data_IF_371164286646
#
_entry.id   IF_371164286646
#
_cell.length_a   1.000
_cell.length_b   1.000
_cell.length_c   1.000
_cell.angle_alpha   90.00
_cell.angle_beta   90.00
_cell.angle_gamma   90.00
#
_symmetry.space_group_name_H-M   'P 1'
#
loop_
_entity.id
_entity.type
_entity.pdbx_description
1 polymer ?
#
# COMPACT_ATOMS: atom_id res chain seq x y z
N UNK A 1 9.36 43.70 66.22
CA UNK A 1 9.92 43.71 65.47
C UNK A 1 9.79 42.06 64.33
N UNK A 2 9.36 42.63 63.24
CA UNK A 2 9.39 41.29 62.34
C UNK A 2 10.14 41.71 61.55
N UNK A 3 11.40 41.33 60.28
CA UNK A 3 11.46 40.32 59.06
C UNK A 3 12.42 39.06 59.32
N UNK A 4 12.64 38.79 58.04
CA UNK A 4 13.34 37.77 57.99
C UNK A 4 12.46 36.09 57.02
N UNK A 5 11.90 36.20 56.08
CA UNK A 5 11.75 35.62 54.77
C UNK A 5 12.79 35.67 54.13
N UNK A 6 13.23 34.08 53.56
CA UNK A 6 13.11 33.52 52.43
C UNK A 6 13.98 32.19 52.14
N UNK A 7 13.16 30.98 52.22
CA UNK A 7 13.17 30.73 50.17
C UNK A 7 13.20 28.94 50.10
N UNK A 8 12.84 28.14 51.03
CA UNK A 8 12.75 26.92 50.79
C UNK A 8 11.27 26.64 50.06
N UNK A 9 12.12 27.04 48.62
CA UNK A 9 10.93 26.13 47.99
C UNK A 9 11.22 24.80 47.48
N UNK A 10 10.75 24.01 48.77
CA UNK A 10 10.47 21.96 48.11
C UNK A 10 9.58 21.92 47.55
N UNK A 11 10.46 21.89 45.85
CA UNK A 11 9.40 21.62 44.85
C UNK A 11 8.94 20.35 45.61
N UNK A 12 7.80 20.26 45.65
CA UNK A 12 6.43 18.86 45.41
C UNK A 12 6.98 18.43 43.84
N UNK A 13 8.02 17.45 44.35
CA UNK A 13 7.33 16.53 43.19
C UNK A 13 6.64 15.87 42.73
N UNK A 14 6.09 15.95 41.69
CA UNK A 14 4.85 15.41 41.31
C UNK A 14 5.10 13.54 41.83
N UNK A 15 3.87 12.88 42.12
CA UNK A 15 3.84 11.79 42.43
C UNK A 15 4.44 11.17 41.06
N UNK A 16 5.63 10.45 41.17
CA UNK A 16 5.77 9.66 40.10
C UNK A 16 4.87 8.46 39.90
N UNK A 17 3.76 8.79 39.12
CA UNK A 17 2.30 8.05 38.68
C UNK A 17 2.91 6.25 38.67
N UNK A 18 1.93 5.31 39.57
CA UNK A 18 2.73 4.15 39.20
C UNK A 18 2.68 3.34 37.71
N UNK A 19 1.80 4.15 36.43
CA UNK A 19 2.37 3.49 35.42
C UNK A 19 3.34 3.81 35.23
N UNK A 20 4.26 5.03 35.73
CA UNK A 20 5.70 5.30 35.61
C UNK A 20 6.88 4.32 36.07
N UNK A 21 6.44 3.99 37.01
CA UNK A 21 7.24 2.55 38.21
C UNK A 21 7.26 1.30 36.83
N UNK A 22 6.05 0.90 36.80
CA UNK A 22 5.36 0.21 36.16
C UNK A 22 5.69 -0.39 34.65
N UNK A 23 5.25 0.86 33.53
CA UNK A 23 6.37 0.92 32.89
C UNK A 23 8.24 1.08 32.39
N UNK A 24 8.93 1.56 33.64
CA UNK A 24 10.14 1.14 34.40
C UNK A 24 10.54 -0.18 34.24
N UNK A 25 9.78 -1.07 35.02
CA UNK A 25 9.73 -2.93 35.31
C UNK A 25 9.27 -3.33 33.98
N UNK A 26 8.66 -3.06 33.09
CA UNK A 26 8.42 -3.38 32.19
C UNK A 26 9.07 -3.35 31.21
N UNK A 27 9.76 -2.00 30.71
CA UNK A 27 10.89 -2.05 30.07
C UNK A 27 12.15 -1.98 30.41
N UNK A 28 12.32 -3.08 32.02
CA UNK A 28 13.43 -3.04 32.71
C UNK A 28 14.52 -4.19 31.71
N UNK A 29 15.45 -3.90 31.69
CA UNK A 29 16.93 -4.78 31.23
C UNK A 29 16.21 -6.47 31.44
N UNK A 30 15.42 -7.00 32.44
CA UNK A 30 15.65 -8.03 33.05
C UNK A 30 14.54 -8.51 31.94
N UNK A 31 13.57 -7.58 31.56
CA UNK A 31 12.24 -7.99 30.52
C UNK A 31 13.03 -8.83 29.06
N UNK A 32 13.41 -7.58 28.17
CA UNK A 32 14.31 -7.84 27.32
C UNK A 32 15.10 -8.88 27.19
N UNK A 33 15.69 -9.18 28.39
CA UNK A 33 16.91 -9.99 27.85
C UNK A 33 16.00 -11.49 28.55
N UNK A 34 14.42 -11.81 29.09
CA UNK A 34 14.04 -12.65 28.96
C UNK A 34 13.40 -13.01 27.94
N UNK A 35 12.99 -12.37 26.84
CA UNK A 35 12.31 -11.91 25.20
C UNK A 35 13.00 -12.67 24.64
N UNK A 36 14.69 -12.00 25.18
CA UNK A 36 15.37 -12.63 24.31
C UNK A 36 15.91 -13.81 24.19
N UNK A 37 15.77 -14.36 25.47
CA UNK A 37 16.43 -16.08 26.02
C UNK A 37 15.43 -16.40 25.47
N UNK A 38 13.67 -16.44 25.57
CA UNK A 38 12.46 -17.06 25.17
C UNK A 38 13.12 -17.13 23.45
N UNK A 39 13.36 -15.58 22.64
CA UNK A 39 13.61 -15.89 21.28
C UNK A 39 14.65 -17.00 20.86
N UNK A 40 15.38 -16.84 21.30
CA UNK A 40 16.68 -17.75 21.42
C UNK A 40 16.49 -18.82 21.54
N UNK A 41 16.10 -19.75 22.26
CA UNK A 41 15.46 -21.09 22.92
C UNK A 41 14.52 -21.13 21.54
N UNK A 42 13.64 -20.19 21.14
CA UNK A 42 12.82 -21.01 19.81
C UNK A 42 13.95 -20.85 18.56
N UNK A 43 14.43 -20.35 18.69
CA UNK A 43 15.42 -20.31 17.40
C UNK A 43 16.19 -21.36 17.20
N UNK A 44 16.77 -21.78 18.12
CA UNK A 44 17.71 -22.91 18.83
C UNK A 44 17.25 -23.85 18.56
N UNK A 45 15.39 -24.25 18.78
CA UNK A 45 14.75 -25.03 19.09
C UNK A 45 14.90 -25.17 17.34
N UNK A 46 14.38 -24.12 16.33
CA UNK A 46 13.56 -24.19 14.92
C UNK A 46 15.14 -24.76 14.40
N UNK A 47 16.57 -24.04 15.01
CA UNK A 47 17.95 -24.41 14.01
C UNK A 47 18.00 -25.99 14.62
N UNK A 48 17.73 -26.47 15.68
CA UNK A 48 17.85 -28.21 15.79
C UNK A 48 16.92 -28.97 14.77
N UNK A 49 15.78 -28.15 15.10
CA UNK A 49 14.62 -28.91 14.44
C UNK A 49 15.18 -28.90 12.96
N UNK A 50 15.60 -27.80 12.38
CA UNK A 50 15.32 -27.66 10.58
C UNK A 50 17.10 -28.76 10.55
N UNK A 51 17.86 -28.46 11.11
CA UNK A 51 19.42 -29.64 11.12
C UNK A 51 18.98 -31.11 11.60
N UNK A 52 18.26 -31.60 12.62
CA UNK A 52 18.25 -32.73 12.85
C UNK A 52 16.85 -33.60 12.37
N UNK A 53 15.91 -32.43 11.81
CA UNK A 53 14.47 -33.62 11.24
C UNK A 53 14.99 -33.91 9.48
N UNK A 54 16.01 -33.46 9.05
CA UNK A 54 16.88 -33.96 7.52
C UNK A 54 17.18 -35.76 7.87
N UNK A 55 17.13 -36.56 9.23
CA UNK A 55 17.89 -37.55 9.76
C UNK A 55 17.41 -38.69 9.86
N UNK A 56 16.11 -38.23 10.29
CA UNK A 56 15.25 -39.11 11.36
C UNK A 56 13.42 -39.08 10.96
N UNK A 57 13.15 -38.21 10.65
CA UNK A 57 11.64 -38.17 10.38
C UNK A 57 11.52 -37.97 8.85
N UNK A 58 11.96 -38.62 7.94
CA UNK A 58 11.82 -38.12 6.82
C UNK A 58 10.84 -39.39 5.73
N UNK A 59 10.51 -40.76 6.61
CA UNK A 59 10.17 -42.26 6.41
C UNK A 59 8.64 -42.51 7.04
N UNK A 60 8.30 -41.63 8.37
CA UNK A 60 7.83 -41.82 8.67
C UNK A 60 6.14 -41.24 7.98
N UNK A 61 6.07 -39.92 7.98
CA UNK A 61 4.74 -39.55 7.28
C UNK A 61 4.13 -39.70 6.00
N UNK A 62 5.32 -40.34 5.10
CA UNK A 62 5.06 -40.93 3.87
C UNK A 62 4.56 -42.65 3.67
N UNK A 63 4.93 -42.84 4.42
CA UNK A 63 4.77 -44.23 5.34
C UNK A 63 3.13 -44.26 6.05
N UNK A 64 2.62 -43.30 6.33
CA UNK A 64 1.18 -42.61 7.02
C UNK A 64 0.43 -42.86 5.72
N UNK A 65 1.15 -42.36 4.74
CA UNK A 65 0.10 -41.80 3.48
C UNK A 65 0.17 -43.33 2.33
N UNK A 66 1.19 -44.24 2.48
CA UNK A 66 1.09 -45.36 1.58
C UNK A 66 1.77 -45.36 0.30
N UNK A 67 2.76 -44.70 0.60
CA UNK A 67 4.04 -44.32 -0.55
C UNK A 67 5.08 -45.53 -0.08
N UNK A 68 5.58 -46.72 -0.97
CA UNK A 68 6.59 -47.56 -0.69
C UNK A 68 7.89 -46.91 -0.61
N UNK A 69 8.15 -45.96 -1.18
CA UNK A 69 9.65 -45.49 -1.34
C UNK A 69 9.45 -44.02 -1.45
N UNK A 70 9.60 -43.17 0.00
CA UNK A 70 10.20 -41.69 0.31
C UNK A 70 11.28 -41.07 -0.23
N UNK A 71 11.49 -40.08 -0.64
CA UNK A 71 12.77 -39.45 -0.95
C UNK A 71 12.43 -37.89 -0.73
N UNK A 72 13.34 -37.78 0.06
CA UNK A 72 14.01 -36.05 0.69
C UNK A 72 13.13 -34.89 -1.05
N UNK A 73 13.50 -35.39 -1.61
CA UNK A 73 13.33 -34.59 -3.00
C UNK A 73 11.45 -34.23 -3.31
N UNK A 74 10.63 -35.18 -2.41
CA UNK A 74 9.38 -34.69 -2.61
C UNK A 74 9.10 -33.57 -2.08
N UNK A 75 9.40 -33.51 -0.82
CA UNK A 75 9.24 -32.29 0.33
C UNK A 75 9.74 -31.66 -0.38
N UNK A 76 11.23 -31.01 -0.95
CA UNK A 76 11.75 -30.16 -0.95
C UNK A 76 10.66 -29.43 -2.13
N UNK A 77 10.40 -30.29 -3.48
CA UNK A 77 9.49 -30.18 -4.49
C UNK A 77 8.20 -29.40 -3.98
N UNK A 78 7.26 -29.89 -3.11
CA UNK A 78 6.02 -29.62 -2.70
C UNK A 78 6.44 -28.17 -2.22
N UNK A 79 7.08 -28.44 -0.88
CA UNK A 79 7.44 -26.94 -0.63
C UNK A 79 7.64 -25.64 -1.77
N UNK A 80 8.97 -26.33 -2.49
CA UNK A 80 9.01 -25.05 -3.80
C UNK A 80 7.48 -24.72 -4.50
N UNK A 81 7.17 -26.03 -4.68
CA UNK A 81 5.76 -25.61 -5.16
C UNK A 81 4.65 -24.63 -4.84
N UNK A 82 4.44 -25.21 -3.14
CA UNK A 82 3.86 -23.88 -2.27
C UNK A 82 4.26 -22.48 -2.16
N UNK A 83 6.02 -22.37 -2.36
CA UNK A 83 6.93 -21.22 -2.63
C UNK A 83 6.33 -20.47 -3.93
N UNK A 84 6.25 -21.59 -4.89
CA UNK A 84 5.58 -20.75 -6.30
C UNK A 84 4.86 -20.42 -6.18
N UNK A 85 3.32 -21.49 -5.36
CA UNK A 85 1.92 -20.61 -5.92
C UNK A 85 1.68 -19.38 -5.12
N UNK A 86 2.88 -19.09 -3.77
CA UNK A 86 2.61 -18.05 -3.19
C UNK A 86 3.55 -16.82 -3.49
N UNK A 87 4.41 -16.98 -4.54
CA UNK A 87 5.32 -15.71 -5.14
C UNK A 87 4.17 -15.21 -6.50
N UNK A 88 3.19 -16.75 -7.16
CA UNK A 88 2.34 -16.34 -8.48
C UNK A 88 1.13 -15.85 -7.66
N UNK A 89 0.56 -16.07 -6.64
CA UNK A 89 -0.32 -15.18 -6.08
C UNK A 89 -0.09 -13.89 -5.03
N UNK A 90 1.10 -13.96 -4.91
CA UNK A 90 1.72 -12.43 -4.39
C UNK A 90 1.81 -11.37 -5.65
N UNK A 91 2.51 -12.14 -6.69
CA UNK A 91 2.84 -11.81 -7.84
C UNK A 91 1.39 -11.10 -8.39
N UNK A 92 0.52 -11.81 -8.85
CA UNK A 92 -0.89 -11.73 -9.21
C UNK A 92 -1.38 -10.59 -8.42
N UNK A 93 -1.87 -11.27 -6.94
CA UNK A 93 -2.28 -10.29 -6.52
C UNK A 93 -1.79 -8.34 -6.66
N UNK A 94 -0.18 -8.57 -6.58
CA UNK A 94 0.03 -6.80 -7.02
C UNK A 94 -0.38 -6.58 -8.67
N UNK A 95 -0.27 -7.88 -9.84
CA UNK A 95 -0.47 -6.83 -10.89
C UNK A 95 -2.13 -7.22 -11.15
N UNK A 96 -2.63 -7.67 -10.50
CA UNK A 96 -4.50 -6.98 -9.93
C UNK A 96 -4.65 -6.07 -9.50
N UNK A 97 -4.03 -5.51 -8.59
CA UNK A 97 -3.72 -4.39 -7.73
C UNK A 97 -3.39 -3.18 -8.37
N UNK A 98 -2.68 -3.54 -9.47
CA UNK A 98 -2.44 -2.50 -10.40
C UNK A 98 -3.56 -2.28 -11.67
N UNK A 99 -4.25 -3.18 -11.99
CA UNK A 99 -5.37 -3.21 -12.62
C UNK A 99 -6.91 -2.42 -12.66
N UNK A 100 -6.31 -3.24 -10.74
CA UNK A 100 -8.07 -2.08 -10.54
C UNK A 100 -7.71 -0.58 -10.51
N UNK A 101 -6.60 0.18 -10.23
CA UNK A 101 -6.05 0.98 -10.51
C UNK A 101 -6.16 1.43 -11.80
N UNK A 102 -6.33 0.46 -13.17
CA UNK A 102 -6.36 1.28 -14.45
C UNK A 102 -7.47 1.78 -15.09
N UNK A 103 -8.77 2.07 -14.32
CA UNK A 103 -9.84 2.82 -14.82
C UNK A 103 -10.00 3.80 -15.59
N UNK A 104 -9.10 4.37 -14.41
CA UNK A 104 -9.08 5.61 -14.27
C UNK A 104 -7.97 5.98 -15.37
N UNK A 105 -6.58 5.73 -15.84
CA UNK A 105 -5.99 5.93 -16.63
C UNK A 105 -6.66 5.73 -18.14
N UNK A 106 -7.32 4.40 -18.33
CA UNK A 106 -8.36 4.24 -19.75
C UNK A 106 -9.37 5.15 -20.10
N UNK A 107 -9.92 6.12 -18.80
CA UNK A 107 -11.02 6.88 -18.87
C UNK A 107 -10.16 8.33 -19.45
N UNK A 108 -8.96 8.45 -18.34
CA UNK A 108 -7.93 9.39 -19.15
C UNK A 108 -7.63 9.45 -20.55
N UNK A 109 -6.70 8.44 -21.00
CA UNK A 109 -6.81 8.35 -22.43
C UNK A 109 -7.67 8.30 -23.65
N UNK A 110 -9.10 8.26 -23.47
CA UNK A 110 -9.85 8.34 -23.72
C UNK A 110 -10.61 9.63 -24.11
N UNK A 111 -9.92 10.54 -23.01
CA UNK A 111 -10.04 11.95 -22.85
C UNK A 111 -9.08 12.57 -23.76
N UNK A 112 -8.34 12.44 -23.57
CA UNK A 112 -6.70 13.02 -24.50
C UNK A 112 -7.10 12.07 -26.30
N UNK A 113 -7.73 11.16 -26.23
CA UNK A 113 -7.93 11.12 -27.90
C UNK A 113 -9.08 11.62 -28.46
N UNK A 114 -10.08 12.11 -27.49
CA UNK A 114 -10.82 13.21 -27.76
C UNK A 114 -10.90 14.34 -27.92
N UNK A 115 -9.84 14.65 -27.08
CA UNK A 115 -9.03 15.89 -27.52
C UNK A 115 -8.31 16.45 -28.72
N UNK A 116 -7.29 15.36 -28.78
CA UNK A 116 -6.93 14.78 -29.79
C UNK A 116 -7.04 15.29 -31.31
N UNK A 117 -8.48 14.53 -31.41
CA UNK A 117 -9.34 14.64 -32.59
C UNK A 117 -10.10 16.24 -32.44
N UNK A 118 -10.32 16.81 -31.32
CA UNK A 118 -10.58 18.33 -31.42
C UNK A 118 -9.25 18.71 -31.43
N UNK A 119 -8.34 18.43 -32.12
CA UNK A 119 -7.37 19.53 -32.77
C UNK A 119 -5.78 19.73 -31.93
N UNK A 120 -5.97 19.12 -30.53
CA UNK A 120 -5.25 19.52 -29.76
C UNK A 120 -4.31 17.78 -29.00
N UNK A 121 -3.56 17.05 -30.09
CA UNK A 121 -2.72 16.22 -29.83
C UNK A 121 -1.74 16.56 -28.24
N UNK A 122 -2.17 15.54 -27.32
CA UNK A 122 -1.33 15.88 -26.13
C UNK A 122 -0.39 14.76 -25.41
N UNK A 123 0.65 14.78 -24.74
CA UNK A 123 1.45 13.72 -24.80
C UNK A 123 1.03 13.03 -23.67
N UNK A 124 2.00 11.37 -23.56
CA UNK A 124 1.12 10.69 -23.00
C UNK A 124 1.37 10.61 -21.76
N UNK A 125 2.67 11.62 -21.29
CA UNK A 125 3.26 11.78 -20.07
C UNK A 125 2.41 12.92 -19.61
N UNK A 126 1.88 13.61 -19.90
CA UNK A 126 1.51 14.62 -19.21
C UNK A 126 0.31 14.82 -18.17
N UNK A 127 0.20 15.47 -17.13
CA UNK A 127 -0.49 15.27 -16.03
C UNK A 127 -2.05 15.87 -16.42
N UNK A 128 -3.04 15.92 -15.37
CA UNK A 128 -4.06 16.27 -15.96
C UNK A 128 -4.28 17.74 -15.67
N UNK A 129 -3.61 18.39 -14.67
CA UNK A 129 -3.66 19.54 -14.66
C UNK A 129 -3.21 20.65 -15.38
N UNK A 130 -2.13 20.09 -16.59
CA UNK A 130 -1.48 20.51 -17.22
C UNK A 130 -2.18 20.34 -18.56
N UNK A 131 -3.11 19.07 -18.73
CA UNK A 131 -4.44 19.19 -20.25
C UNK A 131 -5.07 19.97 -20.10
N UNK A 132 -5.64 20.08 -18.50
CA UNK A 132 -6.51 21.09 -18.70
C UNK A 132 -6.23 22.88 -18.70
N UNK A 133 -5.25 22.89 -18.57
CA UNK A 133 -4.25 24.23 -18.95
C UNK A 133 -4.13 24.84 -20.16
N UNK A 134 -3.33 23.44 -20.84
CA UNK A 134 -3.45 23.05 -22.11
C UNK A 134 -4.87 23.19 -22.88
N UNK A 135 -5.59 22.74 -22.53
CA UNK A 135 -6.92 22.66 -22.96
C UNK A 135 -7.77 24.42 -23.32
N UNK A 136 -7.34 24.93 -21.90
CA UNK A 136 -7.96 26.35 -21.95
C UNK A 136 -7.75 26.88 -22.62
N UNK A 137 -6.02 27.09 -22.73
CA UNK A 137 -5.35 28.41 -23.42
C UNK A 137 -5.23 28.06 -25.04
N UNK A 138 -6.02 26.79 -25.43
CA UNK A 138 -6.58 26.60 -27.19
C UNK A 138 -7.83 26.93 -27.08
N UNK A 139 -8.96 26.33 -26.41
CA UNK A 139 -10.36 26.62 -26.92
C UNK A 139 -10.80 27.25 -25.62
N UNK A 140 -10.37 28.42 -24.77
CA UNK A 140 -11.03 29.15 -24.11
C UNK A 140 -11.88 29.16 -23.11
N UNK A 141 -12.85 29.72 -22.87
CA UNK A 141 -14.25 29.51 -22.07
C UNK A 141 -15.07 28.33 -22.83
N UNK A 142 -14.76 27.72 -23.72
CA UNK A 142 -15.39 26.77 -24.09
C UNK A 142 -14.77 25.62 -24.17
N UNK A 143 -13.92 25.22 -23.15
CA UNK A 143 -12.83 24.30 -22.52
C UNK A 143 -13.55 24.40 -21.07
N UNK A 144 -13.70 25.07 -20.34
CA UNK A 144 -13.82 25.07 -19.01
C UNK A 144 -14.35 23.65 -17.88
N UNK A 145 -15.15 23.53 -19.05
CA UNK A 145 -16.24 22.21 -18.21
C UNK A 145 -15.56 21.14 -18.40
N UNK A 146 -14.52 20.92 -19.53
CA UNK A 146 -13.41 19.79 -19.99
C UNK A 146 -12.70 19.81 -18.60
N UNK A 147 -12.50 21.28 -18.39
CA UNK A 147 -10.91 22.00 -17.55
C UNK A 147 -11.52 21.11 -16.40
N UNK A 148 -12.58 21.73 -15.50
CA UNK A 148 -13.40 21.56 -14.50
C UNK A 148 -13.06 19.86 -14.67
N UNK A 149 -13.67 18.88 -15.44
CA UNK A 149 -13.64 17.60 -15.44
C UNK A 149 -12.35 17.13 -15.16
N UNK A 150 -11.34 17.31 -15.71
CA UNK A 150 -9.65 16.53 -15.85
C UNK A 150 -9.63 17.04 -14.32
N UNK A 151 -9.22 18.29 -13.51
CA UNK A 151 -9.02 18.47 -12.39
C UNK A 151 -9.88 17.75 -11.57
N UNK A 152 -11.30 17.72 -11.48
CA UNK A 152 -12.00 16.22 -10.40
C UNK A 152 -11.43 15.00 -11.07
N UNK A 153 -10.89 14.42 -12.08
CA UNK A 153 -10.47 13.15 -12.45
C UNK A 153 -8.87 13.16 -11.63
N UNK A 154 -8.41 14.30 -11.63
CA UNK A 154 -6.99 14.16 -10.72
C UNK A 154 -7.23 14.31 -9.05
N UNK A 155 -8.66 14.88 -8.68
CA UNK A 155 -8.79 14.65 -7.16
C UNK A 155 -9.17 13.30 -7.10
N UNK A 156 -9.92 12.48 -7.43
CA UNK A 156 -10.12 10.88 -7.37
C UNK A 156 -9.21 10.13 -7.18
N UNK A 157 -7.56 10.51 -7.96
CA UNK A 157 -6.53 9.70 -7.30
C UNK A 157 -5.99 9.78 -6.22
N UNK A 158 -6.59 10.72 -5.45
CA UNK A 158 -6.42 10.95 -3.84
C UNK A 158 -7.65 10.91 -2.71
N UNK A 159 -8.69 10.44 -3.71
CA UNK A 159 -9.97 10.36 -2.78
C UNK A 159 -10.07 8.75 -2.03
N UNK A 160 -10.66 9.04 -0.62
CA UNK A 160 -10.80 7.33 0.18
C UNK A 160 -11.43 6.34 -0.71
N UNK A 161 -13.01 7.07 -1.52
CA UNK A 161 -13.23 6.01 -1.94
C UNK A 161 -13.67 6.67 -3.94
N UNK A 162 -12.50 5.99 -4.56
CA UNK A 162 -12.20 6.23 -6.30
C UNK A 162 -13.58 5.37 -7.06
N UNK A 163 -14.13 4.56 -6.51
CA UNK A 163 -15.06 3.21 -7.30
C UNK A 163 -16.32 4.22 -7.98
N UNK A 164 -16.89 4.88 -6.55
CA UNK A 164 -18.25 5.34 -7.05
C UNK A 164 -18.17 6.72 -8.19
N UNK A 165 -17.13 7.79 -7.49
CA UNK A 165 -16.97 9.15 -7.92
C UNK A 165 -16.94 8.61 -9.38
N UNK A 166 -15.51 7.66 -9.70
CA UNK A 166 -15.26 7.60 -10.60
C UNK A 166 -16.39 7.03 -12.13
N UNK A 167 -17.41 6.35 -11.80
CA UNK A 167 -18.76 6.09 -12.36
C UNK A 167 -19.49 7.44 -12.34
N UNK A 168 -19.56 8.07 -11.85
CA UNK A 168 -20.21 9.61 -11.72
C UNK A 168 -19.60 10.14 -13.12
N UNK A 169 -17.94 10.69 -12.78
CA UNK A 169 -16.89 10.93 -14.48
C UNK A 169 -17.07 10.72 -15.02
N UNK A 170 -17.26 9.19 -15.66
CA UNK A 170 -17.56 8.78 -16.51
C UNK A 170 -19.24 9.30 -17.11
N UNK A 171 -20.02 9.21 -16.57
CA UNK A 171 -21.57 9.44 -17.18
C UNK A 171 -21.09 10.95 -17.68
N UNK A 172 -20.76 11.74 -16.88
CA UNK A 172 -20.51 13.05 -16.93
C UNK A 172 -19.89 13.22 -18.66
N UNK A 173 -18.50 12.35 -18.90
CA UNK A 173 -17.18 12.38 -19.85
C UNK A 173 -18.49 12.57 -21.49
N UNK A 174 -19.64 11.41 -20.88
CA UNK A 174 -20.58 11.27 -22.09
C UNK A 174 -21.05 12.46 -22.56
N UNK A 175 -21.86 13.68 -21.67
CA UNK A 175 -22.44 14.49 -21.90
C UNK A 175 -21.68 15.91 -21.87
N UNK A 176 -20.41 15.93 -21.63
CA UNK A 176 -19.62 16.63 -21.86
C UNK A 176 -19.74 17.90 -23.02
N UNK A 177 -19.64 18.74 -23.15
CA UNK A 177 -19.60 19.40 -24.33
C UNK A 177 -17.96 19.87 -24.53
N UNK A 178 -17.68 18.71 -25.32
CA UNK A 178 -16.30 18.89 -26.01
C UNK A 178 -15.82 20.06 -27.00
N UNK A 179 -14.72 20.69 -27.03
CA UNK A 179 -14.48 21.71 -27.26
C UNK A 179 -13.73 21.30 -28.88
N UNK A 180 -14.11 21.62 -29.95
CA UNK A 180 -13.63 21.04 -31.43
C UNK A 180 -13.14 22.09 -32.14
N UNK A 181 -11.88 22.30 -32.18
CA UNK A 181 -11.31 23.26 -33.44
C UNK A 181 -12.35 23.26 -34.59
N UNK A 182 -12.98 24.58 -34.30
CA UNK A 182 -13.65 24.59 -36.17
C UNK A 182 -12.62 24.25 -36.77
N UNK A 183 -13.00 24.19 -38.20
CA UNK A 183 -12.15 24.10 -39.34
C UNK A 183 -11.94 25.16 -39.73
N UNK A 184 -10.91 25.70 -40.10
CA UNK A 184 -9.90 26.40 -40.45
C UNK A 184 -10.65 26.87 -42.03
N UNK A 185 -11.38 27.92 -42.24
CA UNK A 185 -11.62 27.96 -43.95
C UNK A 185 -10.19 28.51 -44.80
#
# INVERSE_FOLDING_TARGET
>A
MAPGRTGAFQRLQAPRGALATAMGTVMGPGVVQSLRAAWEAVNNRWNQWVLNYTQSRQLDLLKTLGFESPSWQDLVTLLATLVGIAALGGGGWTLWERSQHDPWLRLLGRARQRLARGGLPLPDTLPPRAMAERVRAQFGDKAQGVSDWLLRLEQLRYAAHPAHALTTLRREFRNLPWPSAAPRP
#
